data_IF_686451714632
#
_entry.id   IF_686451714632
#
_cell.length_a   1.000
_cell.length_b   1.000
_cell.length_c   1.000
_cell.angle_alpha   90.00
_cell.angle_beta   90.00
_cell.angle_gamma   90.00
#
_symmetry.space_group_name_H-M   'P 1'
#
loop_
_entity.id
_entity.type
_entity.pdbx_description
1 polymer ?
#
# COMPACT_ATOMS: atom_id res chain seq x y z
N UNK A 1 -7.49 -6.58 -0.38
CA UNK A 1 -8.48 -5.85 -0.92
C UNK A 1 -8.19 -4.59 -1.05
N UNK A 2 -8.66 -3.88 -1.66
CA UNK A 2 -8.23 -2.27 -2.09
C UNK A 2 -8.87 -1.43 -1.15
N UNK A 3 -8.32 -0.29 -1.04
CA UNK A 3 -8.83 0.87 -0.23
C UNK A 3 -10.27 1.01 -0.64
N UNK A 4 -10.81 1.52 0.29
CA UNK A 4 -12.65 1.86 -0.01
C UNK A 4 -12.79 3.16 0.77
N UNK A 5 -12.60 3.91 1.23
CA UNK A 5 -12.30 5.16 2.09
C UNK A 5 -11.28 6.27 1.66
N UNK A 6 -11.81 7.25 1.01
CA UNK A 6 -11.30 8.51 0.09
C UNK A 6 -11.53 10.17 0.72
N UNK A 7 -10.96 10.74 0.59
CA UNK A 7 -11.28 11.92 0.32
C UNK A 7 -12.14 12.49 -0.62
N UNK A 8 -12.98 13.60 -0.49
CA UNK A 8 -13.80 14.19 -1.85
C UNK A 8 -12.60 14.68 -3.27
N UNK A 9 -11.29 15.03 -2.70
CA UNK A 9 -10.60 15.26 -3.62
C UNK A 9 -9.61 14.18 -4.37
N UNK A 10 -9.66 13.26 -3.80
CA UNK A 10 -9.06 11.63 -4.09
C UNK A 10 -10.68 11.24 -5.45
N UNK A 11 -11.87 11.47 -4.28
CA UNK A 11 -12.75 11.04 -5.62
C UNK A 11 -13.01 11.59 -7.24
N UNK A 12 -12.64 13.01 -6.78
CA UNK A 12 -12.74 13.80 -8.02
C UNK A 12 -12.01 13.78 -8.80
N UNK A 13 -10.37 13.23 -8.56
CA UNK A 13 -9.52 12.78 -9.36
C UNK A 13 -9.88 11.25 -10.02
N UNK A 14 -10.14 10.45 -9.32
CA UNK A 14 -10.67 8.83 -9.91
C UNK A 14 -11.74 8.91 -10.65
N UNK A 15 -12.87 9.86 -10.95
CA UNK A 15 -13.91 10.29 -11.78
C UNK A 15 -13.28 10.59 -12.59
N UNK A 16 -12.50 11.53 -12.85
CA UNK A 16 -11.61 11.70 -13.86
C UNK A 16 -10.97 10.77 -14.69
N UNK A 17 -10.04 10.30 -13.93
CA UNK A 17 -8.95 8.67 -14.61
C UNK A 17 -10.63 7.92 -14.99
N UNK A 18 -11.68 7.45 -14.31
CA UNK A 18 -12.44 6.75 -14.99
C UNK A 18 -13.06 7.31 -16.38
N UNK A 19 -13.19 8.79 -16.29
CA UNK A 19 -13.49 9.23 -17.54
C UNK A 19 -12.38 9.19 -18.71
N UNK A 20 -11.25 9.67 -18.21
CA UNK A 20 -10.19 9.47 -19.51
C UNK A 20 -10.11 8.02 -19.92
N UNK A 21 -10.23 6.66 -18.62
CA UNK A 21 -10.18 5.66 -19.18
C UNK A 21 -10.94 4.77 -20.17
N UNK A 22 -12.15 5.44 -19.70
CA UNK A 22 -13.77 5.22 -21.10
C UNK A 22 -13.82 5.93 -22.46
N UNK A 23 -12.80 6.89 -21.97
CA UNK A 23 -12.38 7.28 -23.53
C UNK A 23 -11.42 7.43 -24.30
N UNK A 24 -10.91 6.50 -23.70
CA UNK A 24 -9.40 6.03 -24.17
C UNK A 24 -9.36 4.82 -25.40
N UNK A 25 -8.05 4.26 -25.75
CA UNK A 25 -8.04 3.35 -26.72
C UNK A 25 -7.53 1.95 -25.02
N UNK A 26 -7.00 0.69 -25.35
CA UNK A 26 -6.93 -0.58 -24.65
C UNK A 26 -5.84 -0.37 -23.90
N UNK A 27 -4.56 0.40 -24.04
CA UNK A 27 -3.23 0.77 -23.62
C UNK A 27 -3.70 1.84 -22.72
N UNK A 28 -4.35 2.61 -22.93
CA UNK A 28 -4.98 3.69 -22.23
C UNK A 28 -5.38 3.30 -20.67
N UNK A 29 -6.33 2.28 -21.13
CA UNK A 29 -7.51 2.11 -20.16
C UNK A 29 -6.69 1.00 -19.35
N UNK A 30 -5.81 -0.20 -19.54
CA UNK A 30 -4.56 -0.81 -19.00
C UNK A 30 -3.62 0.30 -17.58
N UNK A 31 -2.91 1.49 -18.44
CA UNK A 31 -2.28 2.75 -17.66
C UNK A 31 -2.75 2.81 -16.50
N UNK A 32 -4.19 3.40 -17.17
CA UNK A 32 -5.33 4.27 -15.97
C UNK A 32 -5.51 3.25 -14.92
N UNK A 33 -5.86 1.93 -15.05
CA UNK A 33 -6.19 0.95 -13.53
C UNK A 33 -4.96 0.30 -13.42
N UNK A 34 -3.80 0.73 -13.81
CA UNK A 34 -2.21 0.43 -13.36
C UNK A 34 -2.31 1.81 -12.15
N UNK A 35 -2.52 2.75 -12.32
CA UNK A 35 -2.55 4.28 -12.17
C UNK A 35 -3.38 4.48 -10.86
N UNK A 36 -4.57 3.72 -11.03
CA UNK A 36 -5.78 3.71 -9.88
C UNK A 36 -5.22 3.00 -8.89
N UNK A 37 -4.64 1.67 -9.44
CA UNK A 37 -4.50 0.86 -8.31
C UNK A 37 -3.30 1.37 -7.81
N UNK A 38 -2.06 1.81 -7.73
CA UNK A 38 -0.81 2.55 -7.49
C UNK A 38 -1.12 3.61 -6.89
N UNK A 39 -1.82 4.70 -7.39
CA UNK A 39 -1.89 5.85 -6.69
C UNK A 39 -2.87 6.11 -5.37
N UNK A 40 -3.96 5.47 -5.93
CA UNK A 40 -5.19 5.28 -4.99
C UNK A 40 -5.73 3.92 -4.74
N UNK A 41 -4.69 3.08 -4.31
CA UNK A 41 -4.81 1.52 -4.19
C UNK A 41 -6.69 1.11 -4.38
N UNK A 42 -7.01 2.01 -5.39
CA UNK A 42 -8.85 1.51 -6.34
C UNK A 42 -8.28 0.27 -7.19
N UNK A 43 -9.09 -0.57 -6.51
CA UNK A 43 -9.20 -1.40 -7.20
C UNK A 43 -10.64 -1.50 -8.21
N UNK A 44 -10.90 -1.48 -9.24
CA UNK A 44 -12.29 -1.59 -10.32
C UNK A 44 -12.90 -3.07 -10.02
N UNK A 45 -12.35 -3.72 -10.40
CA UNK A 45 -12.81 -5.33 -9.63
C UNK A 45 -13.49 -5.74 -8.36
N UNK A 46 -13.34 -4.42 -6.93
CA UNK A 46 -13.57 -4.82 -6.08
C UNK A 46 -14.94 -4.30 -5.88
N UNK A 47 -15.67 -2.90 -7.00
CA UNK A 47 -16.83 -2.17 -7.29
C UNK A 47 -17.81 -2.59 -8.40
N UNK A 48 -17.51 -3.59 -9.23
CA UNK A 48 -17.64 -3.62 -10.40
C UNK A 48 -18.02 -5.44 -10.54
N UNK A 49 -19.24 -5.19 -11.52
CA UNK A 49 -19.73 -6.31 -11.79
C UNK A 49 -19.01 -7.06 -13.10
N UNK A 50 -18.92 -8.40 -13.21
CA UNK A 50 -18.02 -8.88 -14.76
C UNK A 50 -18.84 -8.57 -15.79
N UNK A 51 -17.90 -7.93 -17.13
CA UNK A 51 -18.16 -7.98 -18.14
C UNK A 51 -18.89 -6.77 -18.12
N UNK A 52 -18.91 -5.54 -16.97
CA UNK A 52 -19.44 -4.31 -17.44
C UNK A 52 -17.89 -3.01 -17.38
N UNK A 53 -18.66 -2.19 -17.91
CA UNK A 53 -17.43 -1.33 -17.86
C UNK A 53 -17.53 -0.30 -16.74
N UNK A 54 -16.47 0.63 -15.93
CA UNK A 54 -16.98 1.14 -14.89
C UNK A 54 -16.39 2.37 -14.68
N UNK A 55 -17.34 3.20 -14.86
CA UNK A 55 -16.86 4.43 -14.96
C UNK A 55 -18.10 6.14 -13.79
N UNK A 56 -17.67 7.36 -13.94
CA UNK A 56 -17.88 7.62 -13.19
C UNK A 56 -19.74 7.79 -12.39
N UNK A 57 -20.43 6.89 -13.52
CA UNK A 57 -21.62 6.73 -12.90
C UNK A 57 -21.92 5.39 -11.19
N UNK A 58 -21.03 4.72 -12.21
CA UNK A 58 -20.53 3.37 -11.06
C UNK A 58 -19.94 3.74 -9.77
N UNK A 59 -18.63 4.68 -10.38
CA UNK A 59 -18.71 5.46 -9.27
C UNK A 59 -19.29 5.89 -8.14
N UNK A 60 -20.61 6.85 -8.53
CA UNK A 60 -21.36 7.24 -7.74
C UNK A 60 -22.50 5.99 -7.14
N UNK A 61 -22.85 5.57 -7.99
CA UNK A 61 -23.74 4.26 -7.42
C UNK A 61 -23.12 3.26 -6.07
N UNK A 62 -21.33 3.46 -6.20
CA UNK A 62 -20.96 2.54 -5.19
C UNK A 62 -20.86 3.48 -3.83
N UNK A 63 -20.78 5.01 -4.51
CA UNK A 63 -20.31 5.96 -3.21
C UNK A 63 -22.04 6.08 -1.87
N UNK A 64 -22.73 6.12 -3.15
CA UNK A 64 -24.30 6.09 -2.64
C UNK A 64 -24.87 4.59 -1.71
N UNK A 65 -24.57 3.29 -2.42
CA UNK A 65 -24.86 2.05 -1.98
C UNK A 65 -24.03 2.02 -0.81
N UNK A 66 -22.71 3.02 -0.30
CA UNK A 66 -22.07 2.53 0.82
C UNK A 66 -20.75 1.77 0.73
N UNK A 67 -20.42 1.08 -0.48
CA UNK A 67 -19.21 0.10 -1.19
C UNK A 67 -18.05 1.24 -1.17
N UNK A 68 -18.10 2.46 -1.02
CA UNK A 68 -17.01 3.50 -1.30
C UNK A 68 -18.03 4.41 -0.42
N UNK A 69 -16.36 5.03 0.64
CA UNK A 69 -16.89 5.94 1.98
C UNK A 69 -16.61 7.55 1.67
N UNK A 70 -17.03 8.44 1.30
CA UNK A 70 -16.18 9.93 1.37
C UNK A 70 -16.01 10.41 2.41
N UNK A 71 -14.84 10.48 3.54
CA UNK A 71 -14.58 10.90 4.44
C UNK A 71 -13.76 12.40 4.19
N UNK A 72 -13.48 13.15 5.38
CA UNK A 72 -12.58 14.59 5.31
C UNK A 72 -11.33 14.34 5.39
N UNK A 73 -10.68 15.31 5.24
CA UNK A 73 -8.73 15.41 4.57
C UNK A 73 -8.37 15.47 5.43
N UNK A 74 -8.73 15.73 7.00
CA UNK A 74 -8.21 15.48 8.03
C UNK A 74 -8.23 14.22 8.89
N UNK A 75 -9.20 13.12 8.54
CA UNK A 75 -9.11 12.26 8.46
C UNK A 75 -8.91 10.93 8.15
N UNK A 76 -9.22 11.30 6.69
CA UNK A 76 -7.79 10.69 5.73
C UNK A 76 -6.36 10.78 5.49
N UNK A 77 -6.08 11.89 5.76
CA UNK A 77 -4.59 12.50 6.21
C UNK A 77 -4.30 11.33 7.81
N UNK A 78 -5.38 11.42 8.74
CA UNK A 78 -4.72 10.62 9.79
C UNK A 78 -4.66 9.17 10.10
N UNK A 79 -5.12 8.62 8.79
CA UNK A 79 -5.87 7.11 8.52
C UNK A 79 -4.27 6.77 7.74
N UNK A 80 -3.71 7.69 6.66
CA UNK A 80 -2.35 7.66 6.48
C UNK A 80 -1.31 7.80 7.36
N UNK A 81 -1.25 8.86 7.91
CA UNK A 81 -0.54 9.09 9.18
C UNK A 81 -0.49 7.63 9.94
N UNK A 82 -1.60 7.22 10.09
CA UNK A 82 -1.36 6.00 11.14
C UNK A 82 -1.16 4.76 10.33
N UNK A 83 -1.44 4.17 9.15
CA UNK A 83 -0.86 3.07 8.27
C UNK A 83 0.77 3.52 8.59
N UNK A 84 1.03 4.59 8.04
CA UNK A 84 2.52 4.59 8.10
C UNK A 84 3.08 3.93 9.23
N UNK A 85 2.70 4.79 10.15
CA UNK A 85 3.97 4.45 11.49
C UNK A 85 3.23 2.82 12.04
N UNK A 86 2.06 2.32 11.86
CA UNK A 86 2.58 1.29 11.94
C UNK A 86 2.70 0.09 11.20
N UNK A 87 2.97 0.37 9.88
CA UNK A 87 3.84 -0.11 9.42
C UNK A 87 5.38 -0.06 9.25
N UNK A 88 5.23 0.89 9.69
CA UNK A 88 7.21 0.87 10.61
C UNK A 88 7.70 0.32 11.59
N UNK A 89 7.00 0.40 12.51
CA UNK A 89 6.60 -0.40 13.88
C UNK A 89 6.62 -1.72 13.42
N UNK A 90 5.98 -2.26 12.14
CA UNK A 90 5.99 -3.95 12.34
C UNK A 90 7.49 -4.16 11.95
N UNK A 91 7.64 -3.32 10.64
CA UNK A 91 9.03 -3.45 10.48
C UNK A 91 10.34 -3.84 10.98
N UNK A 92 10.26 -2.53 12.21
CA UNK A 92 11.34 -2.55 13.37
C UNK A 92 11.50 -3.93 13.81
N UNK A 93 9.90 -4.08 14.73
CA UNK A 93 9.41 -5.58 15.14
C UNK A 93 10.11 -6.87 14.24
N UNK A 94 9.84 -6.93 13.08
CA UNK A 94 10.14 -8.04 12.58
C UNK A 94 12.13 -7.85 12.25
N UNK A 95 12.57 -7.05 11.81
CA UNK A 95 14.20 -6.87 12.42
C UNK A 95 14.84 -6.78 13.62
N UNK A 96 13.91 -6.41 14.42
CA UNK A 96 14.54 -6.95 16.14
C UNK A 96 14.57 -8.48 16.15
N UNK A 97 13.45 -9.11 15.29
CA UNK A 97 13.21 -10.62 15.76
C UNK A 97 13.90 -11.24 14.63
N UNK A 98 14.66 -10.82 13.47
CA UNK A 98 15.34 -11.56 12.76
C UNK A 98 16.72 -11.81 13.31
N UNK A 99 16.90 -10.31 13.88
CA UNK A 99 18.42 -10.23 14.97
C UNK A 99 18.05 -11.32 15.82
N UNK A 100 17.26 -11.52 16.55
CA UNK A 100 17.26 -11.88 17.76
C UNK A 100 17.20 -13.48 17.50
N UNK A 101 16.61 -13.81 16.67
CA UNK A 101 16.57 -15.41 16.65
C UNK A 101 17.35 -15.77 15.47
N UNK A 102 18.06 -15.11 14.34
CA UNK A 102 19.27 -15.89 13.27
C UNK A 102 20.12 -14.89 14.10
N UNK A 103 20.27 -13.53 13.32
CA UNK A 103 21.26 -12.93 13.11
C UNK A 103 22.11 -12.93 14.73
N UNK A 104 21.21 -12.97 15.62
CA UNK A 104 22.32 -12.73 16.67
C UNK A 104 23.14 -13.97 16.98
N UNK A 105 22.92 -14.79 16.57
CA UNK A 105 23.64 -16.30 17.00
C UNK A 105 24.53 -16.01 16.02
N UNK A 106 24.13 -15.95 14.90
CA UNK A 106 25.65 -15.85 13.91
C UNK A 106 26.51 -14.74 13.82
N UNK A 107 26.25 -13.54 14.79
CA UNK A 107 27.06 -12.74 15.31
C UNK A 107 28.02 -12.70 16.33
N UNK A 108 27.22 -13.73 17.55
CA UNK A 108 28.09 -14.40 18.61
C UNK A 108 29.15 -15.29 17.84
N UNK A 109 28.77 -16.05 16.98
CA UNK A 109 30.11 -16.94 16.54
C UNK A 109 31.18 -16.47 15.89
N UNK A 110 30.77 -15.14 14.81
CA UNK A 110 31.45 -14.02 14.26
C UNK A 110 32.56 -13.50 15.40
N UNK A 111 32.00 -12.84 16.50
CA UNK A 111 32.81 -12.07 17.86
C UNK A 111 33.64 -13.44 18.31
N UNK A 112 33.10 -14.84 18.29
CA UNK A 112 34.06 -15.90 18.98
C UNK A 112 35.25 -15.86 18.17
N UNK A 113 35.18 -15.92 17.15
CA UNK A 113 36.39 -16.42 15.70
C UNK A 113 37.32 -15.13 15.55
N UNK A 114 36.85 -13.97 15.94
CA UNK A 114 36.99 -12.37 16.06
C UNK A 114 38.07 -12.51 17.28
N UNK A 115 37.42 -12.78 19.00
CA UNK A 115 38.36 -12.92 19.95
C UNK A 115 39.37 -14.14 20.18
N UNK A 116 39.54 -15.76 19.21
CA UNK A 116 40.23 -16.66 19.08
C UNK A 116 41.57 -15.65 18.22
N UNK A 117 40.97 -15.45 16.99
CA UNK A 117 41.69 -14.61 16.35
C UNK A 117 43.09 -13.53 16.85
N UNK A 118 42.18 -12.75 17.96
CA UNK A 118 42.87 -11.85 18.37
C UNK A 118 44.06 -12.27 19.76
N UNK A 119 42.92 -13.03 20.22
CA UNK A 119 44.11 -13.81 21.22
C UNK A 119 45.30 -14.70 20.57
N UNK A 120 45.27 -14.98 19.18
CA UNK A 120 46.39 -15.35 18.55
C UNK A 120 47.65 -14.58 18.33
N UNK A 121 46.99 -13.60 18.04
CA UNK A 121 48.09 -12.00 17.56
C UNK A 121 48.92 -11.67 18.44
N UNK A 122 47.71 -11.75 20.03
CA UNK A 122 48.50 -11.44 21.02
C UNK A 122 49.58 -12.04 21.55
N UNK A 123 49.97 -13.72 20.96
CA UNK A 123 50.80 -14.52 21.59
C UNK A 123 52.08 -14.41 20.54
#
# INVERSE_FOLDING_TARGET
MGRNKYSQAEITQIGKLLRLKNAGNRLQQKQIRHDLRVDYEFNISDFNEPGKAFGEQELQDAISRGAIQILDDATIEAMKAKRARDKARDEAERQQQAIADGEQTDWKEAMKQWEEYLSLIHI
#
